data_IF_459368488598
#
_entry.id   IF_459368488598
#
_cell.length_a   1.000
_cell.length_b   1.000
_cell.length_c   1.000
_cell.angle_alpha   90.00
_cell.angle_beta   90.00
_cell.angle_gamma   90.00
#
_symmetry.space_group_name_H-M   'P 1'
#
loop_
_entity.id
_entity.type
_entity.pdbx_description
1 polymer ?
#
# COMPACT_ATOMS: atom_id res chain seq x y z
N UNK A 1 32.23 -18.91 5.67
CA UNK A 1 32.44 -18.64 7.48
C UNK A 1 34.11 -17.74 7.56
N UNK A 2 34.71 -19.04 7.25
CA UNK A 2 35.84 -18.05 7.82
C UNK A 2 37.07 -17.27 7.04
N UNK A 3 36.48 -17.31 5.79
CA UNK A 3 36.78 -16.10 4.77
C UNK A 3 35.77 -14.51 5.20
N UNK A 4 34.24 -14.66 5.55
CA UNK A 4 33.90 -13.28 6.11
C UNK A 4 34.68 -12.98 7.45
N UNK A 5 34.86 -13.46 8.16
CA UNK A 5 35.74 -12.98 9.20
C UNK A 5 37.22 -12.69 9.19
N UNK A 6 37.69 -13.24 8.28
CA UNK A 6 39.22 -12.50 7.93
C UNK A 6 38.45 -11.17 7.48
N UNK A 7 38.02 -11.31 6.52
CA UNK A 7 37.65 -9.77 5.63
C UNK A 7 37.05 -8.47 6.69
N UNK A 8 36.48 -8.62 7.66
CA UNK A 8 36.40 -7.96 8.40
C UNK A 8 37.41 -7.61 9.40
N UNK A 9 38.08 -8.53 9.77
CA UNK A 9 39.23 -8.07 10.57
C UNK A 9 40.24 -6.86 9.94
N UNK A 10 40.24 -7.28 8.36
CA UNK A 10 41.22 -6.26 7.68
C UNK A 10 40.63 -4.66 7.53
N UNK A 11 39.40 -4.43 7.58
CA UNK A 11 38.59 -3.73 7.35
C UNK A 11 38.76 -2.74 8.94
N UNK A 12 38.69 -3.20 9.96
CA UNK A 12 38.69 -2.57 11.13
C UNK A 12 39.92 -1.56 11.64
N UNK A 13 40.86 -1.83 10.80
CA UNK A 13 41.82 -1.20 11.11
C UNK A 13 42.08 0.05 10.13
N UNK A 14 42.13 0.99 10.20
CA UNK A 14 42.24 2.44 9.47
C UNK A 14 43.19 4.11 9.65
N UNK A 15 42.71 4.11 8.76
CA UNK A 15 43.66 5.86 8.70
C UNK A 15 42.44 6.32 9.40
N UNK A 16 43.29 7.62 10.34
CA UNK A 16 41.99 8.59 11.42
C UNK A 16 41.79 10.01 9.89
N UNK A 17 40.95 10.41 9.50
CA UNK A 17 40.78 10.98 8.04
C UNK A 17 41.40 12.68 8.37
N UNK A 18 41.18 12.60 10.00
CA UNK A 18 41.34 14.01 10.34
C UNK A 18 43.18 14.31 10.88
N UNK A 19 43.43 13.14 11.32
CA UNK A 19 45.05 13.51 11.72
C UNK A 19 46.05 12.52 11.15
N UNK A 20 45.39 11.58 10.33
CA UNK A 20 46.63 10.26 9.67
C UNK A 20 46.79 9.13 10.72
N UNK A 21 46.65 9.50 12.00
CA UNK A 21 46.80 8.58 12.99
C UNK A 21 46.43 6.89 12.87
N UNK A 22 46.26 6.17 13.61
CA UNK A 22 45.51 4.74 13.73
C UNK A 22 44.50 4.91 14.32
N UNK A 23 43.61 4.17 13.82
CA UNK A 23 41.92 4.42 14.11
C UNK A 23 41.50 2.78 13.70
N UNK A 24 40.53 2.91 14.48
CA UNK A 24 39.73 1.48 14.51
C UNK A 24 38.05 1.85 13.69
N UNK A 25 37.72 1.49 12.81
CA UNK A 25 36.43 1.33 12.65
C UNK A 25 35.28 0.72 13.57
N UNK A 26 34.11 1.56 13.69
CA UNK A 26 32.80 1.04 14.29
C UNK A 26 32.65 -0.34 13.79
N UNK A 27 32.38 -1.44 14.30
CA UNK A 27 31.81 -2.84 13.71
C UNK A 27 30.53 -2.96 13.85
N UNK A 28 29.46 -2.43 14.89
CA UNK A 28 28.29 -2.23 14.82
C UNK A 28 28.07 -2.16 13.95
N UNK A 29 26.71 -3.10 12.94
CA UNK A 29 26.19 -2.39 12.09
C UNK A 29 24.77 -1.84 12.51
N UNK A 30 24.55 -0.87 11.22
CA UNK A 30 22.89 0.25 12.03
C UNK A 30 21.91 -1.19 11.87
N UNK A 31 20.60 -0.72 12.00
CA UNK A 31 19.92 -1.65 12.45
C UNK A 31 18.94 -1.77 11.19
N UNK A 32 18.52 -3.04 10.56
CA UNK A 32 18.02 -3.17 9.35
C UNK A 32 17.08 -2.23 8.71
N UNK A 33 16.37 -1.51 9.61
CA UNK A 33 15.92 -0.30 9.20
C UNK A 33 16.33 0.94 8.79
N UNK A 34 17.42 1.33 8.81
CA UNK A 34 18.52 2.15 8.44
C UNK A 34 18.54 1.94 6.72
N UNK A 35 18.69 1.26 5.93
CA UNK A 35 18.41 1.24 4.17
C UNK A 35 17.38 1.31 3.91
N UNK A 36 15.83 1.43 4.72
CA UNK A 36 15.09 1.58 4.35
C UNK A 36 14.03 2.78 4.74
N UNK A 37 14.88 3.63 5.85
CA UNK A 37 14.67 4.79 5.93
C UNK A 37 14.98 6.05 5.56
N UNK A 38 15.17 5.95 3.87
CA UNK A 38 15.31 6.24 3.09
C UNK A 38 15.01 6.22 1.54
N UNK A 39 14.64 5.35 1.17
CA UNK A 39 14.37 4.39 -0.48
C UNK A 39 13.19 6.01 -0.72
N UNK A 40 12.27 6.36 -0.21
CA UNK A 40 11.45 6.96 -0.82
C UNK A 40 12.02 8.21 -1.33
N UNK A 41 13.09 8.75 -0.36
CA UNK A 41 13.60 9.93 -1.18
C UNK A 41 14.12 9.54 -2.29
N UNK A 42 14.81 8.03 -2.33
CA UNK A 42 15.28 8.02 -3.48
C UNK A 42 14.35 7.56 -4.54
N UNK A 43 13.46 6.92 -4.88
CA UNK A 43 12.39 7.04 -5.40
C UNK A 43 12.20 8.44 -6.56
N UNK A 44 12.55 9.22 -5.97
CA UNK A 44 11.84 10.53 -6.76
C UNK A 44 13.04 11.26 -7.30
N UNK A 45 13.85 10.19 -7.31
CA UNK A 45 15.13 10.39 -8.50
C UNK A 45 16.25 8.91 -8.48
N UNK A 46 15.54 8.23 -9.05
CA UNK A 46 16.27 6.67 -9.07
C UNK A 46 17.97 6.88 -10.01
N UNK A 47 17.79 8.08 -10.73
CA UNK A 47 18.92 7.75 -11.40
C UNK A 47 20.29 8.84 -11.12
N UNK A 48 20.02 9.56 -10.57
CA UNK A 48 20.86 10.30 -9.41
C UNK A 48 21.83 9.92 -9.40
N UNK A 49 23.59 10.33 -9.79
CA UNK A 49 24.43 10.05 -9.32
C UNK A 49 25.11 10.46 -8.16
N UNK A 50 25.53 11.80 -8.08
CA UNK A 50 26.14 12.90 -7.87
C UNK A 50 25.31 12.96 -5.97
N UNK A 51 24.43 12.95 -5.92
CA UNK A 51 23.28 13.12 -5.04
C UNK A 51 22.49 11.90 -4.20
N UNK A 52 21.77 11.69 -3.37
CA UNK A 52 20.83 11.30 -2.93
C UNK A 52 19.36 11.16 -3.43
N UNK A 53 19.19 12.26 -4.29
CA UNK A 53 18.05 13.04 -5.69
C UNK A 53 18.83 13.94 -5.31
N UNK A 54 18.24 14.55 -6.69
CA UNK A 54 18.24 16.21 -7.27
C UNK A 54 17.50 17.33 -6.55
N UNK A 55 17.71 18.46 -6.69
CA UNK A 55 16.94 19.07 -5.45
C UNK A 55 15.56 19.31 -5.65
N UNK A 56 15.67 19.49 -7.83
CA UNK A 56 14.37 20.07 -7.92
C UNK A 56 13.64 18.50 -7.82
N UNK A 57 14.29 17.51 -8.11
CA UNK A 57 13.22 16.58 -7.79
C UNK A 57 12.64 16.21 -6.20
N UNK A 58 13.54 16.72 -5.00
CA UNK A 58 13.32 16.66 -4.07
C UNK A 58 11.97 17.87 -3.12
N UNK A 59 12.46 19.07 -3.94
CA UNK A 59 11.81 20.20 -3.94
C UNK A 59 10.02 19.81 -4.15
N UNK A 60 9.88 18.99 -5.75
CA UNK A 60 8.56 18.72 -6.32
C UNK A 60 8.13 17.68 -5.44
N UNK A 61 8.55 16.62 -4.99
CA UNK A 61 7.82 15.33 -4.61
C UNK A 61 7.93 15.50 -3.07
N UNK A 62 8.55 16.60 -2.34
CA UNK A 62 8.18 16.59 -0.63
C UNK A 62 7.24 17.44 -0.15
N UNK A 63 6.68 16.96 0.88
CA UNK A 63 6.71 15.70 1.54
C UNK A 63 5.53 14.56 1.12
N UNK A 64 5.66 13.09 1.21
CA UNK A 64 5.23 12.18 0.66
C UNK A 64 3.74 13.04 0.77
N UNK A 65 3.00 12.76 -0.12
CA UNK A 65 1.68 13.40 -0.13
C UNK A 65 0.40 11.90 1.25
N UNK A 66 0.92 11.13 0.87
CA UNK A 66 0.13 9.58 1.49
C UNK A 66 0.81 8.90 1.90
N UNK A 67 1.37 8.69 2.68
CA UNK A 67 2.07 7.01 3.24
C UNK A 67 1.06 6.31 3.93
N UNK A 68 0.87 5.03 3.30
CA UNK A 68 0.26 3.73 3.60
C UNK A 68 1.39 2.69 4.49
N UNK A 69 1.02 2.22 5.33
CA UNK A 69 1.89 1.20 5.84
C UNK A 69 0.96 0.28 6.96
N UNK A 70 1.44 -0.97 8.06
CA UNK A 70 1.40 -1.67 8.76
C UNK A 70 1.39 -0.59 9.91
N UNK A 71 0.56 -1.47 10.98
CA UNK A 71 0.54 -0.33 12.42
C UNK A 71 1.99 -1.07 13.24
N UNK A 72 2.64 -2.03 12.94
CA UNK A 72 3.74 -2.38 13.57
C UNK A 72 5.04 -1.49 13.13
N UNK A 73 4.97 -0.65 11.88
CA UNK A 73 5.73 0.01 11.86
C UNK A 73 6.13 1.52 12.40
N UNK A 74 5.10 1.98 13.11
CA UNK A 74 4.92 3.14 13.72
C UNK A 74 6.19 3.19 14.75
N UNK A 75 6.36 1.89 15.39
CA UNK A 75 7.76 1.99 16.60
C UNK A 75 9.27 1.39 15.62
N UNK A 76 9.35 0.79 14.27
CA UNK A 76 10.00 0.48 13.56
C UNK A 76 10.61 1.58 12.23
N UNK A 77 10.01 1.22 11.27
CA UNK A 77 10.45 1.65 10.30
C UNK A 77 10.10 3.41 10.18
N UNK A 78 9.34 3.64 10.49
CA UNK A 78 8.42 5.67 10.65
C UNK A 78 9.34 6.24 11.64
N UNK A 79 9.78 5.49 12.56
CA UNK A 79 10.37 6.11 13.63
C UNK A 79 12.44 6.46 13.22
N UNK A 80 11.97 4.98 12.69
CA UNK A 80 14.20 5.75 12.29
C UNK A 80 13.73 6.30 10.68
N UNK A 81 12.68 6.19 9.63
CA UNK A 81 12.51 7.33 8.30
C UNK A 81 12.36 8.85 8.96
N UNK A 82 11.83 8.90 9.92
CA UNK A 82 11.46 10.41 10.27
C UNK A 82 12.66 10.66 10.94
N UNK A 83 13.34 10.27 12.13
CA UNK A 83 14.46 10.39 12.25
C UNK A 83 16.09 10.42 11.40
N UNK A 84 16.08 10.07 10.30
CA UNK A 84 16.93 10.12 9.05
C UNK A 84 16.16 11.79 8.06
N UNK A 85 15.35 11.49 7.85
CA UNK A 85 14.69 12.72 7.34
C UNK A 85 14.68 14.11 8.25
N UNK A 86 14.38 14.14 9.09
CA UNK A 86 14.77 15.24 10.39
C UNK A 86 16.37 15.59 10.34
N UNK A 87 17.09 14.58 10.24
CA UNK A 87 18.66 14.93 10.10
C UNK A 87 18.84 15.45 9.15
N UNK A 88 18.64 14.87 7.74
CA UNK A 88 18.63 15.80 6.32
C UNK A 88 18.12 16.70 6.56
N UNK A 89 16.89 17.28 6.97
CA UNK A 89 16.32 18.65 6.77
C UNK A 89 17.28 19.64 7.57
N UNK A 90 18.03 19.02 8.95
CA UNK A 90 18.53 19.89 9.16
C UNK A 90 20.30 20.39 8.62
N UNK A 91 20.39 19.47 8.07
CA UNK A 91 21.83 19.73 6.98
C UNK A 91 21.58 19.89 5.49
N UNK A 92 20.28 20.31 5.45
CA UNK A 92 19.76 20.93 4.27
C UNK A 92 19.64 20.02 3.00
N UNK A 93 19.44 18.87 2.75
CA UNK A 93 19.03 17.68 2.04
C UNK A 93 18.67 17.84 1.50
N UNK A 94 16.86 17.75 2.72
CA UNK A 94 15.66 18.03 2.08
C UNK A 94 14.91 18.76 2.25
N UNK A 95 14.03 19.64 1.69
CA UNK A 95 13.29 20.79 1.71
C UNK A 95 12.05 20.66 2.85
N UNK A 96 11.90 19.48 3.33
CA UNK A 96 10.89 19.52 4.39
C UNK A 96 10.94 18.50 5.87
N UNK A 97 10.31 19.63 6.61
CA UNK A 97 10.69 18.87 7.78
C UNK A 97 10.12 17.32 8.27
N UNK A 98 9.06 17.44 7.75
CA UNK A 98 8.46 15.53 7.98
C UNK A 98 8.61 15.16 6.64
N UNK A 99 8.41 13.97 6.82
CA UNK A 99 8.92 12.97 5.50
C UNK A 99 7.52 12.91 4.40
N UNK A 100 6.55 12.45 6.00
CA UNK A 100 4.84 12.34 5.21
C UNK A 100 4.06 13.53 5.22
N UNK A 101 3.05 13.90 4.56
CA UNK A 101 2.13 14.73 4.62
C UNK A 101 1.00 14.02 5.10
N UNK A 102 0.54 12.83 4.78
CA UNK A 102 -0.18 12.21 5.78
C UNK A 102 -0.42 10.46 5.44
N UNK A 103 -0.78 9.98 6.84
CA UNK A 103 -0.11 8.88 7.21
C UNK A 103 -1.46 7.89 7.45
N UNK A 104 -1.48 6.71 6.87
CA UNK A 104 -2.92 6.10 7.27
C UNK A 104 -1.94 4.26 7.86
N UNK A 105 -2.95 3.81 8.72
CA UNK A 105 -1.96 1.97 9.19
C UNK A 105 -3.13 1.38 8.05
N UNK A 106 -3.07 0.52 7.69
CA UNK A 106 -4.48 -0.48 7.21
C UNK A 106 -4.23 -1.36 8.59
N UNK A 107 -5.32 -1.96 8.28
CA UNK A 107 -5.41 -3.40 8.87
C UNK A 107 -5.08 -4.36 8.97
N UNK A 108 -5.01 -5.29 9.85
CA UNK A 108 -4.38 -6.83 9.03
C UNK A 108 -5.01 -7.75 8.88
N UNK A 109 -4.95 -8.13 8.00
CA UNK A 109 -5.87 -9.74 7.52
C UNK A 109 -5.35 -11.20 8.20
N UNK A 110 -6.19 -11.33 9.23
CA UNK A 110 -6.20 -12.65 9.73
C UNK A 110 -6.66 -13.78 8.91
N UNK A 111 -6.00 -15.37 9.40
CA UNK A 111 -6.73 -16.37 8.74
C UNK A 111 -8.06 -16.86 9.27
N UNK A 112 -8.46 -17.84 8.59
CA UNK A 112 -9.67 -18.44 8.69
C UNK A 112 -9.69 -18.84 10.61
N UNK A 113 -10.85 -18.28 10.99
CA UNK A 113 -10.86 -18.68 13.08
C UNK A 113 -10.02 -17.72 13.53
N UNK A 114 -9.37 -16.32 12.68
CA UNK A 114 -9.51 -15.05 13.34
C UNK A 114 -7.96 -15.04 13.62
N UNK A 115 -7.13 -15.79 13.77
CA UNK A 115 -5.89 -15.95 14.10
C UNK A 115 -4.56 -15.22 12.70
N UNK A 116 -3.46 -14.93 13.52
CA UNK A 116 -2.28 -14.24 12.96
C UNK A 116 -1.78 -15.32 11.51
N UNK A 117 -1.98 -14.71 10.59
CA UNK A 117 -1.71 -15.38 9.48
C UNK A 117 0.28 -15.61 9.82
N UNK A 118 0.54 -17.11 10.25
CA UNK A 118 2.01 -17.79 10.07
C UNK A 118 2.19 -18.93 9.19
N UNK A 119 3.55 -18.77 8.64
CA UNK A 119 3.79 -19.61 7.90
C UNK A 119 4.26 -20.99 8.57
N UNK A 120 4.79 -20.76 10.56
CA UNK A 120 4.67 -22.03 11.07
C UNK A 120 3.87 -22.71 11.20
N UNK A 121 2.50 -21.92 11.48
CA UNK A 121 1.04 -22.67 11.55
C UNK A 121 0.39 -23.44 10.22
N UNK A 122 1.21 -23.04 8.99
CA UNK A 122 0.62 -23.06 7.95
C UNK A 122 -0.89 -22.90 7.70
N UNK A 123 -1.37 -21.74 8.01
CA UNK A 123 -2.27 -21.04 7.47
C UNK A 123 -2.73 -19.48 7.15
N UNK A 124 -1.46 -19.61 6.08
CA UNK A 124 -1.11 -18.51 5.10
C UNK A 124 -2.26 -18.28 3.86
N UNK A 125 -2.56 -17.80 3.21
CA UNK A 125 -3.43 -17.65 2.46
C UNK A 125 -2.30 -17.50 1.33
N UNK A 126 -1.78 -17.75 0.08
CA UNK A 126 -1.31 -17.38 -1.08
C UNK A 126 -1.36 -16.28 -1.84
N UNK A 127 -1.25 -15.22 -1.94
CA UNK A 127 -1.89 -14.75 -2.88
C UNK A 127 -2.17 -15.10 -4.58
N UNK A 128 -0.76 -15.72 -4.75
CA UNK A 128 -0.50 -16.17 -6.33
C UNK A 128 -1.72 -17.59 -6.30
N UNK A 129 -2.53 -18.39 -4.98
CA UNK A 129 -3.23 -19.48 -5.54
C UNK A 129 -4.59 -18.88 -5.77
N UNK A 130 -4.89 -17.93 -5.11
CA UNK A 130 -6.04 -16.91 -5.54
C UNK A 130 -6.08 -16.39 -6.40
N UNK A 131 -5.16 -15.66 -6.93
CA UNK A 131 -5.25 -15.11 -8.74
C UNK A 131 -5.21 -16.13 -9.36
N UNK A 132 -4.98 -17.44 -9.75
CA UNK A 132 -4.81 -18.40 -10.41
C UNK A 132 -6.17 -19.16 -10.47
N UNK A 133 -6.60 -19.29 -9.20
CA UNK A 133 -8.28 -19.84 -9.17
C UNK A 133 -9.38 -18.71 -9.64
N UNK A 134 -8.88 -17.54 -9.22
CA UNK A 134 -10.65 -16.55 -8.99
C UNK A 134 -9.81 -15.76 -10.17
N UNK A 135 -8.84 -14.79 -10.18
CA UNK A 135 -8.38 -13.93 -11.07
C UNK A 135 -7.64 -12.93 -10.03
N UNK A 136 -7.24 -11.71 -10.36
CA UNK A 136 -5.78 -10.90 -9.53
C UNK A 136 -7.33 -9.58 -9.18
N UNK A 137 -7.93 -8.92 -10.71
CA UNK A 137 -9.20 -8.34 -9.83
C UNK A 137 -10.42 -8.96 -8.79
N UNK A 138 -10.75 -10.44 -8.60
CA UNK A 138 -11.56 -10.37 -7.69
C UNK A 138 -10.66 -10.41 -6.55
N UNK A 139 -9.48 -10.79 -6.30
CA UNK A 139 -8.46 -10.36 -5.13
C UNK A 139 -8.51 -9.03 -4.87
N UNK A 140 -8.51 -8.46 -5.60
CA UNK A 140 -8.26 -6.97 -5.42
C UNK A 140 -9.05 -6.92 -5.10
N UNK A 141 -10.57 -6.72 -5.56
CA UNK A 141 -11.57 -6.33 -5.03
C UNK A 141 -12.02 -7.14 -3.80
N UNK A 142 -11.92 -8.19 -3.33
CA UNK A 142 -12.22 -8.90 -1.92
C UNK A 142 -11.54 -8.04 -0.76
N UNK A 143 -9.72 -7.67 -1.14
CA UNK A 143 -9.66 -6.81 -0.13
C UNK A 143 -9.95 -5.65 0.31
N UNK A 144 -10.30 -4.82 -0.55
CA UNK A 144 -10.97 -3.77 -0.54
C UNK A 144 -12.45 -3.66 0.06
N UNK A 145 -13.49 -5.19 -0.09
CA UNK A 145 -14.47 -5.04 0.16
C UNK A 145 -14.67 -5.90 2.09
N UNK A 146 -13.46 -6.88 2.18
CA UNK A 146 -13.62 -7.60 3.52
C UNK A 146 -13.73 -6.94 4.60
N UNK A 147 -13.77 -5.70 4.66
CA UNK A 147 -14.02 -4.34 5.92
C UNK A 147 -13.19 -3.26 5.69
N UNK A 148 -13.32 -2.54 7.09
CA UNK A 148 -13.04 -1.21 7.20
C UNK A 148 -11.42 -1.18 7.21
N UNK A 149 -10.91 -0.01 6.17
CA UNK A 149 -9.68 -0.13 5.93
C UNK A 149 -8.74 -0.25 6.90
N UNK A 150 -9.02 0.36 8.19
CA UNK A 150 -7.93 0.77 8.93
C UNK A 150 -8.18 -0.66 10.40
N UNK A 151 -9.19 -1.05 9.87
CA UNK A 151 -9.34 -2.43 10.65
C UNK A 151 -9.23 -3.95 10.92
N UNK A 152 -8.91 -4.69 11.29
CA UNK A 152 -8.44 -6.04 11.58
C UNK A 152 -9.77 -6.97 11.10
N UNK A 153 -9.61 -7.70 10.08
CA UNK A 153 -10.57 -8.45 9.07
C UNK A 153 -10.15 -10.12 8.87
N UNK A 154 -11.20 -10.72 8.58
CA UNK A 154 -10.42 -12.25 8.88
C UNK A 154 -11.21 -12.33 7.44
N UNK A 155 -9.93 -13.10 7.10
CA UNK A 155 -10.08 -14.11 5.63
C UNK A 155 -11.08 -15.21 5.65
N UNK A 156 -11.98 -14.62 4.09
CA UNK A 156 -12.95 -15.89 4.04
C UNK A 156 -13.30 -16.11 2.79
N UNK A 157 -12.99 -17.61 2.47
CA UNK A 157 -12.89 -17.93 1.05
C UNK A 157 -14.39 -18.17 0.36
N UNK A 158 -15.12 -17.95 0.87
CA UNK A 158 -16.81 -17.79 0.47
C UNK A 158 -17.17 -16.49 -0.33
N UNK A 159 -16.27 -15.20 0.74
CA UNK A 159 -16.63 -13.98 0.81
C UNK A 159 -15.43 -13.39 -0.74
N UNK A 160 -14.44 -14.07 -0.97
CA UNK A 160 -13.63 -14.43 -2.31
C UNK A 160 -14.83 -14.58 -3.37
N UNK A 161 -15.54 -15.70 -3.63
CA UNK A 161 -15.99 -15.93 -4.73
C UNK A 161 -17.78 -14.84 -4.50
N UNK A 162 -18.02 -14.06 -4.01
CA UNK A 162 -18.85 -13.51 -4.16
C UNK A 162 -18.51 -12.62 -4.23
N UNK A 163 -17.28 -11.97 -4.55
CA UNK A 163 -16.40 -10.92 -5.46
C UNK A 163 -16.34 -11.18 -6.98
N UNK A 164 -15.68 -12.36 -7.09
CA UNK A 164 -15.90 -13.12 -8.28
C UNK A 164 -17.66 -13.02 -8.98
N UNK A 165 -18.71 -13.53 -8.57
CA UNK A 165 -19.89 -13.63 -9.10
C UNK A 165 -20.36 -11.88 -9.33
N UNK A 166 -19.82 -10.94 -8.16
CA UNK A 166 -20.30 -9.80 -9.03
C UNK A 166 -18.94 -9.03 -9.87
N UNK A 167 -18.27 -9.11 -10.13
CA UNK A 167 -17.59 -8.94 -11.37
C UNK A 167 -17.90 -9.52 -12.37
N UNK A 168 -17.91 -10.66 -12.50
CA UNK A 168 -18.68 -11.07 -13.44
C UNK A 168 -20.31 -10.48 -13.94
N UNK A 169 -20.76 -10.51 -12.92
CA UNK A 169 -22.10 -9.77 -13.40
C UNK A 169 -22.19 -8.24 -13.90
N UNK A 170 -21.62 -7.94 -13.38
CA UNK A 170 -21.10 -6.32 -13.95
C UNK A 170 -20.43 -6.39 -15.23
N UNK A 171 -19.54 -7.40 -15.56
CA UNK A 171 -18.98 -7.82 -16.95
C UNK A 171 -20.00 -8.19 -18.07
N UNK A 172 -21.12 -9.34 -17.26
CA UNK A 172 -22.42 -9.50 -18.27
C UNK A 172 -23.42 -7.96 -18.69
N UNK A 173 -23.33 -7.41 -17.26
CA UNK A 173 -24.35 -5.75 -17.45
C UNK A 173 -23.44 -5.47 -19.10
N UNK A 174 -22.20 -4.88 -18.61
CA UNK A 174 -21.66 -4.02 -19.89
C UNK A 174 -21.73 -4.72 -21.37
N UNK A 175 -21.55 -6.01 -21.44
CA UNK A 175 -21.80 -6.96 -22.59
C UNK A 175 -23.15 -6.46 -23.31
N UNK A 176 -24.31 -6.56 -22.22
CA UNK A 176 -25.53 -6.17 -22.99
C UNK A 176 -26.24 -4.48 -23.35
N UNK A 177 -25.47 -3.69 -22.46
CA UNK A 177 -24.99 -2.43 -23.00
C UNK A 177 -24.74 -1.90 -24.16
N UNK A 178 -25.94 -1.10 -24.97
CA UNK A 178 -25.79 -0.69 -26.35
C UNK A 178 -25.51 0.69 -26.28
N UNK A 179 -24.63 0.96 -27.40
CA UNK A 179 -24.61 2.84 -27.51
C UNK A 179 -25.58 3.83 -27.73
N UNK A 180 -26.70 3.41 -28.00
CA UNK A 180 -27.82 3.91 -28.64
C UNK A 180 -29.11 4.60 -27.55
N UNK A 181 -28.62 4.29 -25.94
CA UNK A 181 -29.85 4.30 -25.28
C UNK A 181 -29.48 5.85 -24.80
N UNK A 182 -30.51 6.61 -24.43
CA UNK A 182 -30.20 7.36 -23.25
C UNK A 182 -30.83 6.94 -21.96
N UNK A 183 -29.58 7.04 -21.00
CA UNK A 183 -30.23 7.11 -19.47
C UNK A 183 -31.36 7.31 -19.42
N UNK A 184 -32.42 6.31 -18.65
CA UNK A 184 -33.63 6.19 -18.62
C UNK A 184 -34.14 7.56 -17.00
N UNK A 185 -34.83 8.31 -16.97
CA UNK A 185 -34.78 9.24 -15.86
C UNK A 185 -34.84 8.28 -14.45
N UNK A 186 -35.50 7.55 -14.62
CA UNK A 186 -35.33 6.15 -13.44
C UNK A 186 -33.84 5.79 -12.60
N UNK A 187 -33.01 5.65 -13.73
CA UNK A 187 -31.74 5.10 -13.58
C UNK A 187 -30.71 6.30 -13.53
N UNK A 188 -30.96 7.57 -13.94
CA UNK A 188 -30.22 8.62 -13.79
C UNK A 188 -29.97 9.04 -12.37
N UNK A 189 -31.36 9.15 -11.48
CA UNK A 189 -31.05 9.06 -9.91
C UNK A 189 -29.79 8.76 -9.28
N UNK A 190 -30.79 7.06 -9.59
CA UNK A 190 -29.53 6.23 -8.69
C UNK A 190 -28.28 6.30 -9.40
N UNK A 191 -27.71 6.22 -10.66
CA UNK A 191 -26.37 6.92 -10.81
C UNK A 191 -25.97 7.77 -10.20
N UNK A 192 -26.31 8.74 -10.14
CA UNK A 192 -25.55 9.63 -9.92
C UNK A 192 -25.58 9.90 -8.23
N UNK A 193 -26.66 9.18 -7.50
CA UNK A 193 -26.78 8.99 -6.14
C UNK A 193 -25.52 8.19 -5.71
N UNK A 194 -25.22 7.46 -6.68
CA UNK A 194 -24.19 5.82 -6.34
C UNK A 194 -22.45 6.66 -6.78
N UNK A 195 -22.64 7.47 -7.88
CA UNK A 195 -21.59 8.18 -8.25
C UNK A 195 -21.14 9.09 -7.10
N UNK A 196 -21.71 9.83 -6.61
CA UNK A 196 -21.86 11.00 -4.96
C UNK A 196 -21.15 9.60 -3.98
N UNK A 197 -22.02 8.77 -3.88
CA UNK A 197 -21.90 7.87 -2.51
C UNK A 197 -20.05 7.11 -2.52
N UNK A 198 -19.92 6.83 -3.74
CA UNK A 198 -18.76 6.21 -4.31
C UNK A 198 -17.49 7.29 -4.41
N UNK A 199 -17.67 8.66 -5.02
CA UNK A 199 -16.60 9.32 -4.17
C UNK A 199 -16.33 9.71 -3.26
N UNK A 200 -17.02 9.95 -1.96
CA UNK A 200 -17.22 10.61 -0.93
C UNK A 200 -16.42 8.79 -0.19
N UNK A 201 -16.77 7.82 -0.42
CA UNK A 201 -16.15 6.79 0.35
C UNK A 201 -15.05 6.16 -0.23
N UNK A 202 -14.43 6.54 -1.22
CA UNK A 202 -13.14 6.63 -2.04
C UNK A 202 -11.95 7.71 -1.36
N UNK A 203 -12.81 9.00 -1.38
CA UNK A 203 -11.61 9.95 -0.26
C UNK A 203 -11.78 9.65 1.30
N UNK A 204 -12.44 9.19 1.80
CA UNK A 204 -12.49 8.64 3.52
C UNK A 204 -12.37 7.33 3.18
N UNK A 205 -11.67 6.67 1.97
CA UNK A 205 -10.98 5.13 2.40
C UNK A 205 -12.35 4.27 2.75
N UNK A 206 -13.45 4.41 2.64
CA UNK A 206 -14.14 3.54 2.78
C UNK A 206 -14.46 2.29 1.43
N UNK A 207 -13.76 2.04 1.20
CA UNK A 207 -13.82 1.30 0.24
C UNK A 207 -15.06 -0.21 -0.18
N UNK A 208 -15.41 -0.67 1.04
CA UNK A 208 -16.22 -1.42 1.13
C UNK A 208 -17.53 -0.82 1.35
N UNK A 209 -17.80 0.36 2.20
CA UNK A 209 -19.08 0.73 1.58
C UNK A 209 -19.33 1.06 0.37
N UNK A 210 -18.08 1.77 -0.70
CA UNK A 210 -18.17 2.19 -2.04
C UNK A 210 -18.91 0.66 -2.95
N UNK A 211 -17.98 0.00 -2.70
CA UNK A 211 -18.00 -1.85 -3.07
C UNK A 211 -19.65 -2.39 -2.80
N UNK A 212 -19.97 -1.83 -1.80
CA UNK A 212 -21.93 -2.34 -1.35
C UNK A 212 -22.55 -1.42 -1.90
N UNK A 213 -22.54 -0.47 -2.69
CA UNK A 213 -23.31 0.50 -3.19
C UNK A 213 -23.33 0.41 -4.74
N UNK A 214 -22.21 -0.27 -4.87
CA UNK A 214 -22.01 -0.22 -6.79
C UNK A 214 -23.10 -1.76 -7.10
N UNK A 215 -22.67 -2.59 -5.96
CA UNK A 215 -23.44 -3.86 -5.53
C UNK A 215 -25.19 -3.61 -5.83
N UNK A 216 -25.68 -2.65 -5.16
CA UNK A 216 -26.84 -2.15 -4.75
C UNK A 216 -27.84 -1.32 -6.00
N UNK A 217 -26.39 -0.82 -6.56
CA UNK A 217 -26.96 -0.04 -7.85
C UNK A 217 -27.16 -1.26 -9.13
N UNK A 218 -26.20 -1.62 -9.42
CA UNK A 218 -26.21 -3.03 -9.81
C UNK A 218 -27.63 -3.61 -10.02
N UNK A 219 -27.61 -4.17 -8.76
CA UNK A 219 -29.30 -4.74 -8.35
C UNK A 219 -30.16 -3.87 -9.27
N UNK A 220 -30.50 -2.69 -8.77
CA UNK A 220 -31.36 -1.55 -9.30
C UNK A 220 -31.76 -1.97 -10.79
N UNK A 221 -30.44 -1.36 -11.57
CA UNK A 221 -30.75 -1.55 -12.56
C UNK A 221 -30.67 -2.71 -12.95
N UNK A 222 -30.34 -3.71 -12.68
CA UNK A 222 -30.96 -5.34 -13.44
C UNK A 222 -32.29 -5.18 -13.33
N UNK A 223 -33.05 -5.18 -12.14
CA UNK A 223 -34.52 -5.22 -11.76
C UNK A 223 -35.54 -4.44 -12.81
N UNK A 224 -34.77 -3.27 -13.45
CA UNK A 224 -35.59 -2.13 -14.43
C UNK A 224 -35.39 -2.89 -15.83
N UNK A 225 -34.17 -3.49 -16.23
CA UNK A 225 -33.93 -3.86 -17.69
C UNK A 225 -34.74 -4.71 -17.69
N UNK A 226 -35.57 -5.71 -16.90
CA UNK A 226 -36.03 -7.26 -17.15
C UNK A 226 -37.73 -7.11 -16.88
N UNK A 227 -38.24 -5.90 -16.95
CA UNK A 227 -39.87 -5.38 -16.99
C UNK A 227 -39.62 -4.52 -18.12
N UNK A 228 -39.19 -4.48 -19.19
CA UNK A 228 -39.90 -3.81 -20.80
C UNK A 228 -39.85 -5.10 -21.29
#
# INVERSE_FOLDING_TARGET
RRQRQMCIRDRIKTTCPCCGGPATRETDTMPQWAGSSWYFLRYMDPHCKDALASKEALEYWSPVDWYNGGMEHTTLHLLYSRFWHKFLYDIGVVPTKEPYAKRTSHGMILGEGGEKMSKSRGNVVNPNDIVAQYGADTMRLYIMFIGDFEKVATWSDEAVKGSKRFLDRVWNLAESCTDDLAISDKNEAIIHKTIKKVTEDIDELKMNTAIASMTVSYTHLRAHETRS
#
